data_IF_648364275530
#
_entry.id   IF_648364275530
#
_cell.length_a   1.000
_cell.length_b   1.000
_cell.length_c   1.000
_cell.angle_alpha   90.00
_cell.angle_beta   90.00
_cell.angle_gamma   90.00
#
_symmetry.space_group_name_H-M   'P 1'
#
loop_
_entity.id
_entity.type
_entity.pdbx_description
1 polymer ?
#
# COMPACT_ATOMS: atom_id res chain seq x y z
N UNK A 1 0.42 30.54 -17.51
CA UNK A 1 1.75 30.35 -18.18
C UNK A 1 0.71 29.31 -19.75
N UNK A 2 0.65 28.19 -19.30
CA UNK A 2 0.14 27.08 -20.01
C UNK A 2 -1.03 28.05 -21.18
N UNK A 3 -2.27 28.21 -20.33
CA UNK A 3 -3.15 29.04 -21.33
C UNK A 3 -2.86 30.17 -22.16
N UNK A 4 -1.58 30.69 -21.68
CA UNK A 4 -0.95 32.27 -22.90
C UNK A 4 -0.41 31.00 -24.07
N UNK A 5 0.07 30.13 -23.68
CA UNK A 5 0.82 29.11 -24.53
C UNK A 5 -0.21 28.74 -25.63
N UNK A 6 -1.34 28.15 -25.47
CA UNK A 6 -2.33 27.65 -26.08
C UNK A 6 -3.50 28.65 -26.91
N UNK A 7 -3.48 29.88 -26.82
CA UNK A 7 -4.25 31.13 -26.82
C UNK A 7 -4.35 31.24 -27.73
N UNK A 8 -3.47 31.20 -28.98
CA UNK A 8 -3.22 31.63 -30.31
C UNK A 8 -3.50 30.59 -31.30
N UNK A 9 -3.46 29.22 -30.86
CA UNK A 9 -4.24 27.92 -31.47
C UNK A 9 -5.83 28.12 -31.26
N UNK A 10 -6.47 28.57 -30.12
CA UNK A 10 -7.85 28.39 -29.96
C UNK A 10 -8.42 29.82 -31.07
N UNK A 11 -7.35 30.96 -30.79
CA UNK A 11 -8.03 31.75 -31.66
C UNK A 11 -8.50 31.40 -33.45
N UNK A 12 -7.60 30.42 -33.33
CA UNK A 12 -7.60 29.81 -35.24
C UNK A 12 -8.47 28.62 -35.32
N UNK A 13 -9.45 28.51 -34.47
CA UNK A 13 -10.15 27.18 -34.24
C UNK A 13 -11.04 26.64 -35.47
N UNK A 14 -10.87 27.59 -36.51
CA UNK A 14 -11.89 27.71 -37.46
C UNK A 14 -11.33 27.45 -38.80
N UNK A 15 -9.92 27.41 -38.76
CA UNK A 15 -8.94 26.69 -39.71
C UNK A 15 -8.61 25.39 -40.13
N UNK A 16 -8.73 24.97 -41.68
CA UNK A 16 -8.52 23.60 -42.10
C UNK A 16 -7.22 23.21 -42.22
N UNK A 17 -6.46 23.36 -41.64
CA UNK A 17 -4.93 22.98 -41.75
C UNK A 17 -5.01 21.97 -41.09
N UNK A 18 -4.66 20.93 -41.87
CA UNK A 18 -4.40 19.47 -41.25
C UNK A 18 -2.82 19.69 -40.41
N UNK A 19 -2.09 20.76 -40.73
CA UNK A 19 -0.69 20.35 -39.66
C UNK A 19 -1.16 21.52 -38.62
N UNK A 20 -2.41 21.95 -38.59
CA UNK A 20 -2.65 22.39 -36.62
C UNK A 20 -2.38 21.82 -36.27
N UNK A 21 -1.81 22.32 -34.59
CA UNK A 21 -1.48 21.65 -33.73
C UNK A 21 -2.74 21.06 -33.26
N UNK A 22 -3.69 21.46 -33.29
CA UNK A 22 -5.05 21.09 -32.66
C UNK A 22 -5.78 19.92 -33.46
N UNK A 23 -4.96 20.03 -34.94
CA UNK A 23 -5.42 18.85 -35.51
C UNK A 23 -4.94 17.27 -35.35
N UNK A 24 -3.86 17.33 -34.54
CA UNK A 24 -3.01 16.44 -34.21
C UNK A 24 -2.77 16.01 -33.06
N UNK A 25 -3.00 15.11 -32.34
CA UNK A 25 -2.98 14.92 -30.90
C UNK A 25 -1.48 14.57 -30.41
N UNK A 26 -0.97 13.50 -31.54
CA UNK A 26 0.51 13.86 -31.25
C UNK A 26 1.38 15.04 -31.22
N UNK A 27 1.04 15.98 -32.42
CA UNK A 27 2.03 17.23 -32.49
C UNK A 27 1.73 18.12 -31.13
N UNK A 28 0.12 18.00 -30.67
CA UNK A 28 -0.10 18.76 -29.23
C UNK A 28 1.06 18.10 -28.06
N UNK A 29 0.65 16.46 -27.79
CA UNK A 29 1.24 16.03 -26.84
C UNK A 29 2.98 16.58 -27.12
N UNK A 30 3.71 16.26 -28.01
CA UNK A 30 5.36 16.50 -28.02
C UNK A 30 5.38 18.21 -27.47
N UNK A 31 4.56 19.10 -28.60
CA UNK A 31 5.13 20.64 -27.59
C UNK A 31 4.19 20.58 -26.41
N UNK A 32 3.44 19.99 -26.26
CA UNK A 32 3.16 20.30 -24.51
C UNK A 32 4.21 19.71 -23.55
N UNK A 33 4.77 18.14 -23.59
CA UNK A 33 6.08 18.06 -23.29
C UNK A 33 7.14 18.76 -23.55
N UNK A 34 7.45 19.03 -24.79
CA UNK A 34 8.68 20.30 -24.90
C UNK A 34 8.80 21.60 -24.17
N UNK A 35 7.68 21.78 -24.05
CA UNK A 35 7.28 23.15 -23.11
C UNK A 35 7.08 23.20 -21.57
N UNK A 36 6.37 22.07 -21.35
CA UNK A 36 6.05 22.15 -19.82
C UNK A 36 6.23 20.81 -18.94
N UNK A 37 7.05 19.55 -20.02
CA UNK A 37 7.59 18.59 -19.45
C UNK A 37 8.82 18.70 -18.42
N UNK A 38 9.24 17.78 -17.47
CA UNK A 38 10.57 17.87 -17.24
C UNK A 38 11.49 16.48 -18.21
N UNK A 39 12.19 17.80 -18.85
CA UNK A 39 13.35 16.49 -19.25
C UNK A 39 13.87 15.60 -18.75
N UNK A 40 14.23 15.51 -17.19
CA UNK A 40 14.57 14.54 -16.52
C UNK A 40 13.58 13.76 -15.77
N UNK A 41 12.34 13.44 -16.03
CA UNK A 41 11.57 12.71 -15.74
C UNK A 41 11.41 11.62 -15.28
N UNK A 42 12.02 10.95 -16.20
CA UNK A 42 12.45 9.39 -16.40
C UNK A 42 13.09 9.10 -15.21
N UNK A 43 14.57 10.00 -15.18
CA UNK A 43 15.61 9.70 -14.59
C UNK A 43 15.21 9.64 -13.16
N UNK A 44 14.33 10.78 -12.84
CA UNK A 44 14.05 11.06 -11.45
C UNK A 44 12.97 10.04 -11.30
N UNK A 45 11.93 9.56 -12.06
CA UNK A 45 11.59 8.49 -11.77
C UNK A 45 12.27 6.62 -11.23
N UNK A 46 12.89 6.66 -12.19
CA UNK A 46 14.19 5.98 -11.78
C UNK A 46 14.72 5.91 -10.37
N UNK A 47 15.16 7.10 -10.26
CA UNK A 47 16.02 7.31 -9.28
C UNK A 47 14.44 7.14 -7.76
N UNK A 48 13.61 7.47 -7.72
CA UNK A 48 12.60 7.03 -6.94
C UNK A 48 12.05 5.91 -6.41
N UNK A 49 12.13 5.30 -7.90
CA UNK A 49 11.85 3.39 -8.34
C UNK A 49 13.26 3.42 -7.22
N UNK A 50 14.44 3.12 -7.46
CA UNK A 50 15.85 2.87 -6.62
C UNK A 50 15.62 2.67 -5.42
N UNK A 51 14.98 3.74 -4.73
CA UNK A 51 14.82 3.67 -3.41
C UNK A 51 13.36 3.78 -2.79
N UNK A 52 12.45 3.42 -3.59
CA UNK A 52 10.77 2.83 -3.61
C UNK A 52 10.48 1.42 -2.75
N UNK A 53 10.10 1.34 -1.35
CA UNK A 53 9.86 0.41 -0.91
C UNK A 53 8.82 0.56 0.58
N UNK A 54 8.05 -0.92 0.53
CA UNK A 54 7.07 -0.16 1.60
C UNK A 54 7.63 -0.55 3.16
N UNK A 55 7.40 0.17 4.19
CA UNK A 55 7.29 -0.15 5.17
C UNK A 55 7.00 -1.17 5.97
N UNK A 56 8.15 -1.71 6.77
CA UNK A 56 6.85 -2.56 7.99
C UNK A 56 5.62 -2.32 8.46
N UNK A 57 4.82 -3.38 8.49
CA UNK A 57 3.03 -2.74 8.75
C UNK A 57 2.29 -1.71 7.50
N UNK A 58 2.88 -1.79 6.70
CA UNK A 58 2.41 -0.70 5.63
C UNK A 58 1.43 -1.45 4.28
N UNK A 59 0.27 -0.44 3.84
CA UNK A 59 -0.74 -1.42 2.91
C UNK A 59 -0.36 -1.85 1.47
N UNK A 60 -0.26 -3.24 1.16
CA UNK A 60 0.42 -3.40 -0.29
C UNK A 60 -0.53 -2.71 -1.27
N UNK A 61 -1.90 -2.39 -0.98
CA UNK A 61 -3.33 -1.63 -2.45
C UNK A 61 -2.33 -0.29 -2.49
N UNK A 62 -2.02 0.56 -1.18
CA UNK A 62 -1.02 1.96 -1.49
C UNK A 62 0.27 1.41 -2.12
N UNK A 63 1.11 0.60 -1.86
CA UNK A 63 2.43 0.54 -2.40
C UNK A 63 2.19 0.07 -4.01
N UNK A 64 1.46 -0.76 -4.52
CA UNK A 64 0.87 -1.56 -5.78
C UNK A 64 0.29 0.29 -6.63
N UNK A 65 -0.31 0.73 -5.94
CA UNK A 65 -1.00 2.08 -6.50
C UNK A 65 0.02 2.95 -6.91
N UNK A 66 1.16 3.41 -5.93
CA UNK A 66 2.45 3.84 -6.22
C UNK A 66 3.41 3.62 -6.55
N UNK A 67 3.73 2.55 -6.78
CA UNK A 67 4.23 1.87 -7.94
C UNK A 67 3.88 1.70 -9.61
N UNK A 68 2.75 1.87 -9.57
CA UNK A 68 2.09 1.83 -10.72
C UNK A 68 2.42 2.73 -11.55
N UNK A 69 2.16 3.93 -10.57
CA UNK A 69 1.97 5.39 -11.08
C UNK A 69 3.97 5.98 -11.64
N UNK A 70 4.65 5.34 -10.57
CA UNK A 70 6.04 5.49 -10.45
C UNK A 70 6.21 4.61 -12.27
N UNK A 71 5.74 3.66 -12.83
CA UNK A 71 6.34 2.86 -13.74
C UNK A 71 5.85 2.99 -14.89
N UNK A 72 4.39 4.42 -15.20
CA UNK A 72 3.88 5.00 -15.99
C UNK A 72 4.69 6.14 -16.38
N UNK A 73 5.71 6.46 -15.46
CA UNK A 73 6.52 7.73 -15.87
C UNK A 73 7.89 7.16 -16.45
N UNK A 74 7.97 6.40 -16.01
CA UNK A 74 9.20 5.44 -16.77
C UNK A 74 9.15 5.03 -18.39
N UNK A 75 8.31 4.51 -18.16
CA UNK A 75 7.57 3.80 -19.52
C UNK A 75 7.91 2.93 -20.41
N UNK A 76 9.08 2.30 -20.47
CA UNK A 76 10.03 1.57 -21.35
C UNK A 76 10.70 0.22 -20.74
N UNK A 77 10.38 -0.51 -19.18
CA UNK A 77 11.19 -0.80 -18.61
C UNK A 77 10.14 -2.32 -19.22
N UNK A 78 11.31 -3.56 -19.26
CA UNK A 78 10.76 -4.48 -19.56
C UNK A 78 9.97 -5.41 -18.09
N UNK A 79 9.20 -6.17 -18.30
CA UNK A 79 8.47 -6.69 -17.11
C UNK A 79 9.57 -7.82 -16.12
N UNK A 80 10.41 -8.19 -16.60
CA UNK A 80 11.30 -8.88 -15.08
C UNK A 80 12.32 -8.01 -14.84
N UNK A 81 12.44 -6.70 -14.89
CA UNK A 81 12.73 -5.70 -14.53
C UNK A 81 11.99 -4.89 -13.42
N UNK A 82 11.08 -4.92 -13.82
CA UNK A 82 9.57 -4.36 -13.23
C UNK A 82 9.27 -5.54 -11.67
N UNK A 83 9.70 -6.84 -12.15
CA UNK A 83 9.12 -7.65 -10.86
C UNK A 83 10.33 -7.72 -10.05
N UNK A 84 11.26 -7.32 -10.43
CA UNK A 84 12.70 -7.55 -9.79
C UNK A 84 12.56 -6.16 -8.84
N UNK A 85 12.46 -5.08 -9.50
CA UNK A 85 12.29 -3.64 -8.45
C UNK A 85 10.91 -3.77 -7.69
N UNK A 86 9.99 -4.51 -8.14
CA UNK A 86 8.86 -4.82 -7.09
C UNK A 86 8.72 -5.12 -5.95
N UNK A 87 10.16 -6.72 -6.52
CA UNK A 87 9.71 -7.77 -5.11
C UNK A 87 10.84 -6.85 -3.98
N UNK A 88 12.32 -6.01 -4.69
CA UNK A 88 13.01 -5.16 -3.84
C UNK A 88 12.73 -4.35 -2.77
N UNK A 89 10.87 -3.77 -2.61
CA UNK A 89 10.49 -2.57 -2.41
C UNK A 89 9.68 -3.31 -1.33
N UNK A 90 9.34 -4.70 -1.40
CA UNK A 90 8.51 -5.60 -0.25
C UNK A 90 9.18 -5.92 1.21
N UNK A 91 8.29 -5.91 1.94
CA UNK A 91 8.67 -6.34 3.52
C UNK A 91 9.43 -7.38 3.69
N UNK A 92 10.14 -7.75 4.45
CA UNK A 92 10.57 -9.33 4.97
C UNK A 92 8.99 -10.15 5.28
N UNK A 93 8.47 -9.65 5.67
CA UNK A 93 7.34 -10.74 5.95
C UNK A 93 6.31 -10.98 4.84
N UNK A 94 6.36 -10.61 3.76
CA UNK A 94 5.56 -10.68 2.75
C UNK A 94 6.53 -11.56 1.88
N UNK A 95 8.35 -11.07 1.65
CA UNK A 95 8.65 -11.76 1.02
C UNK A 95 9.18 -13.67 1.34
N UNK A 96 9.15 -13.59 2.66
CA UNK A 96 9.18 -14.86 3.25
C UNK A 96 7.57 -16.04 2.75
N UNK A 97 6.80 -14.80 2.81
CA UNK A 97 5.54 -15.75 1.91
C UNK A 97 5.22 -15.86 0.76
N UNK A 98 6.08 -15.73 0.17
CA UNK A 98 5.87 -15.14 -1.32
C UNK A 98 7.05 -16.20 -1.74
N UNK A 99 8.01 -16.81 -0.58
CA UNK A 99 8.88 -17.91 -1.26
C UNK A 99 8.66 -19.66 -0.70
N UNK A 100 8.04 -19.44 0.35
CA UNK A 100 7.00 -20.53 0.69
C UNK A 100 5.89 -20.49 -0.50
N UNK A 101 5.17 -19.64 -1.51
CA UNK A 101 4.04 -20.08 -2.32
C UNK A 101 4.47 -20.89 -2.94
N UNK A 102 3.35 -21.85 -3.31
CA UNK A 102 3.07 -23.02 -4.17
C UNK A 102 3.34 -22.31 -5.79
N UNK A 103 2.44 -21.33 -6.25
CA UNK A 103 2.41 -21.32 -7.37
C UNK A 103 3.66 -20.55 -7.81
N UNK A 104 3.77 -20.29 -9.16
CA UNK A 104 4.26 -19.97 -10.25
C UNK A 104 4.21 -18.67 -10.08
N UNK A 105 5.34 -17.55 -10.33
CA UNK A 105 4.81 -16.04 -10.81
C UNK A 105 5.34 -15.61 -11.56
N UNK A 106 4.83 -15.67 -12.94
CA UNK A 106 5.29 -15.56 -14.28
C UNK A 106 5.10 -13.76 -14.84
N UNK A 107 3.89 -13.24 -14.44
CA UNK A 107 3.96 -11.85 -14.59
C UNK A 107 4.16 -11.12 -13.05
N UNK A 108 4.15 -9.80 -14.12
CA UNK A 108 4.09 -8.68 -12.28
C UNK A 108 2.40 -8.53 -11.59
N UNK A 109 1.45 -8.43 -12.75
CA UNK A 109 0.07 -8.78 -12.44
C UNK A 109 -0.20 -9.78 -11.23
N UNK A 110 0.19 -10.97 -11.69
CA UNK A 110 0.15 -12.40 -10.90
C UNK A 110 0.99 -12.08 -9.47
N UNK A 111 2.30 -11.52 -9.39
CA UNK A 111 3.17 -10.91 -8.26
C UNK A 111 1.93 -10.10 -7.34
N UNK A 112 1.67 -8.60 -8.36
CA UNK A 112 0.71 -8.03 -7.46
C UNK A 112 -0.11 -8.57 -6.76
N UNK A 113 -1.15 -9.62 -7.72
CA UNK A 113 -2.01 -10.12 -6.68
C UNK A 113 -1.74 -11.12 -6.00
N UNK A 114 -0.94 -12.21 -5.60
CA UNK A 114 -0.29 -12.98 -3.91
C UNK A 114 -0.09 -12.03 -3.56
N UNK A 115 0.65 -10.90 -3.50
CA UNK A 115 1.12 -9.79 -2.60
C UNK A 115 -0.02 -9.45 -2.04
N UNK A 116 -0.85 -9.07 -2.44
CA UNK A 116 -2.39 -8.14 -1.98
C UNK A 116 -2.95 -9.38 -1.30
N UNK A 117 -3.29 -10.62 -1.74
CA UNK A 117 -3.54 -11.51 -0.83
C UNK A 117 -3.15 -12.05 0.32
N UNK A 118 -2.04 -12.27 0.21
CA UNK A 118 -0.99 -12.16 1.83
C UNK A 118 -1.05 -11.32 2.32
N UNK A 119 -1.28 -10.02 2.20
CA UNK A 119 -1.09 -9.05 3.44
C UNK A 119 -2.71 -8.83 3.75
N UNK A 120 -3.38 -8.87 3.16
CA UNK A 120 -5.16 -8.80 3.54
C UNK A 120 -4.84 -9.73 4.68
N UNK A 121 -4.22 -11.47 4.34
CA UNK A 121 -4.51 -12.16 5.15
C UNK A 121 -3.89 -12.47 6.28
N UNK A 122 -2.45 -11.34 6.21
CA UNK A 122 -2.14 -10.62 7.59
C UNK A 122 -2.84 -10.32 8.37
N UNK A 123 -3.75 -8.97 7.50
CA UNK A 123 -3.90 -7.75 8.37
C UNK A 123 -5.10 -8.46 8.91
N UNK A 124 -5.63 -9.92 8.48
CA UNK A 124 -7.25 -10.03 9.24
C UNK A 124 -6.75 -10.67 10.71
N UNK A 125 -4.99 -11.52 10.50
CA UNK A 125 -5.19 -12.39 11.47
C UNK A 125 -4.24 -11.30 12.65
N UNK A 126 -3.79 -9.99 12.10
CA UNK A 126 -3.14 -9.48 13.41
C UNK A 126 -4.50 -8.69 13.91
N UNK A 127 -5.54 -8.72 13.35
CA UNK A 127 -6.88 -8.10 14.17
C UNK A 127 -7.88 -9.30 14.84
N UNK A 128 -7.43 -10.47 14.31
CA UNK A 128 -7.84 -11.67 15.29
C UNK A 128 -6.88 -12.05 16.92
N UNK A 129 -5.55 -11.49 16.46
CA UNK A 129 -4.96 -11.92 17.72
C UNK A 129 -5.22 -10.27 18.76
N UNK A 130 -5.40 -9.54 18.21
CA UNK A 130 -5.67 -8.28 18.98
C UNK A 130 -7.10 -8.33 20.10
N UNK A 131 -8.17 -8.87 18.93
CA UNK A 131 -9.19 -9.47 19.78
C UNK A 131 -9.13 -10.38 21.04
N UNK A 132 -8.35 -11.53 20.35
CA UNK A 132 -8.04 -12.48 21.64
C UNK A 132 -7.22 -12.28 22.89
N UNK A 133 -6.42 -11.27 22.50
CA UNK A 133 -5.89 -10.39 23.44
C UNK A 133 -6.48 -9.43 24.55
N UNK A 134 -7.46 -9.40 23.41
CA UNK A 134 -8.09 -8.07 24.39
C UNK A 134 -9.31 -9.10 25.35
N UNK A 135 -10.13 -9.94 25.00
CA UNK A 135 -10.69 -11.12 25.34
C UNK A 135 -10.03 -11.71 26.55
N UNK A 136 -8.86 -12.09 26.54
CA UNK A 136 -7.66 -12.68 27.62
C UNK A 136 -7.10 -11.55 28.66
N UNK A 137 -7.35 -10.45 28.59
CA UNK A 137 -7.20 -9.31 29.45
C UNK A 137 -8.39 -9.20 30.21
N UNK A 138 -9.33 -9.07 29.37
CA UNK A 138 -10.78 -9.20 30.14
C UNK A 138 -10.96 -10.07 31.15
N UNK A 139 -10.96 -11.38 30.74
CA UNK A 139 -11.59 -12.57 31.03
C UNK A 139 -10.40 -12.56 32.63
N UNK A 140 -9.15 -12.23 32.62
CA UNK A 140 -8.11 -12.45 33.63
C UNK A 140 -8.67 -10.86 34.99
N UNK A 141 -9.10 -10.27 34.42
CA UNK A 141 -9.46 -9.27 35.31
C UNK A 141 -10.46 -9.27 35.79
N UNK A 142 -11.23 -10.35 35.03
CA UNK A 142 -12.57 -10.31 35.70
C UNK A 142 -12.74 -11.34 36.84
N UNK A 143 -11.46 -12.42 36.35
CA UNK A 143 -11.16 -13.38 37.36
C UNK A 143 -10.13 -13.21 38.74
N UNK A 144 -9.66 -11.91 38.28
CA UNK A 144 -9.26 -10.96 39.36
C UNK A 144 -9.67 -10.84 40.62
N UNK A 145 -10.63 -10.21 39.71
CA UNK A 145 -12.20 -9.32 40.64
C UNK A 145 -12.80 -9.87 41.33
N UNK A 146 -13.11 -11.39 41.32
CA UNK A 146 -14.15 -12.25 41.41
C UNK A 146 -12.97 -13.06 43.00
N UNK A 147 -12.06 -13.28 42.36
CA UNK A 147 -11.22 -13.83 43.62
C UNK A 147 -10.81 -12.69 44.98
N UNK A 148 -10.74 -11.51 44.66
CA UNK A 148 -10.88 -10.37 45.43
C UNK A 148 -12.43 -10.58 46.09
N UNK A 149 -13.05 -10.47 45.62
CA UNK A 149 -14.78 -10.63 46.52
C UNK A 149 -14.62 -11.58 47.30
N UNK A 150 -14.57 -13.03 46.87
CA UNK A 150 -14.28 -14.33 47.57
C UNK A 150 -13.57 -14.21 48.85
N UNK A 151 -12.02 -13.89 48.68
CA UNK A 151 -11.32 -13.21 49.82
C UNK A 151 -11.99 -12.28 51.01
N UNK A 152 -12.72 -11.85 50.36
CA UNK A 152 -13.75 -10.28 51.28
C UNK A 152 -14.76 -10.95 52.21
N UNK A 153 -15.02 -11.80 51.56
CA UNK A 153 -16.57 -13.12 52.22
C UNK A 153 -16.07 -14.06 53.40
N UNK A 154 -14.37 -14.65 53.25
CA UNK A 154 -14.19 -15.62 54.10
C UNK A 154 -13.95 -14.91 54.91
N UNK A 155 -13.16 -14.02 55.06
CA UNK A 155 -12.50 -13.01 56.40
C UNK A 155 -13.99 -12.76 57.37
N UNK A 156 -14.96 -12.71 56.95
CA UNK A 156 -16.09 -12.44 57.58
C UNK A 156 -16.86 -13.40 58.42
N UNK A 157 -16.63 -14.70 58.02
CA UNK A 157 -17.17 -16.09 58.79
C UNK A 157 -15.82 -16.62 60.35
N UNK A 158 -15.93 -15.85 61.20
CA UNK A 158 -15.25 -16.31 62.28
C UNK A 158 -16.12 -17.76 62.55
N UNK A 159 -15.42 -18.50 63.22
CA UNK A 159 -16.02 -20.17 64.03
C UNK A 159 -16.50 -19.12 65.06
N UNK A 160 -18.62 -19.46 65.18
CA UNK A 160 -19.09 -19.38 66.80
C UNK A 160 -18.47 -20.65 67.32
N UNK A 161 -17.27 -20.53 67.87
CA UNK A 161 -17.06 -21.30 69.02
C UNK A 161 -18.36 -21.48 70.08
N UNK A 162 -19.01 -22.53 70.21
CA UNK A 162 -20.01 -23.18 71.14
C UNK A 162 -19.70 -23.56 72.70
N UNK A 163 -19.82 -22.50 74.06
CA UNK A 163 -19.00 -22.79 75.09
C UNK A 163 -20.56 -23.53 75.71
N UNK A 164 -20.43 -24.69 76.11
CA UNK A 164 -21.21 -25.03 77.09
C UNK A 164 -20.60 -24.30 78.35
#
# INVERSE_FOLDING_TARGET
>A
MAAKWIEPYLSNLTNQDPSSLLNSLQLFESQLFTLFGDPNEVRKAEAELDSFGMKEGGNVSLYISDFRSLVSRIGDWGERALIHHFRKGLPSRILDQLDSHPSRIDSLLDLMGITLELDTRYHERQKEKSHHQEKNFEALNFFKFKSKEEEFSEEGKAPFFFVE
#
